data_IF_903161856896
#
_entry.id   IF_903161856896
#
_cell.length_a   1.000
_cell.length_b   1.000
_cell.length_c   1.000
_cell.angle_alpha   90.00
_cell.angle_beta   90.00
_cell.angle_gamma   90.00
#
_symmetry.space_group_name_H-M   'P 1'
#
loop_
_entity.id
_entity.type
_entity.pdbx_description
1 polymer ?
#
# COMPACT_ATOMS: atom_id res chain seq x y z
N UNK A 1 -21.47 -3.37 4.08
CA UNK A 1 -20.20 -2.75 4.74
C UNK A 1 -19.08 -2.10 4.63
N UNK A 2 -18.54 -2.29 5.39
CA UNK A 2 -17.46 -0.97 5.30
C UNK A 2 -16.45 -0.70 3.74
N UNK A 3 -16.23 -1.81 2.99
CA UNK A 3 -15.95 -1.90 1.61
C UNK A 3 -16.81 -1.21 0.67
N UNK A 4 -17.84 -1.70 0.83
CA UNK A 4 -19.41 -1.16 -0.20
C UNK A 4 -19.20 0.61 0.10
N UNK A 5 -19.15 0.59 1.29
CA UNK A 5 -19.54 2.55 1.67
C UNK A 5 -18.04 3.08 0.88
N UNK A 6 -17.09 2.78 1.25
CA UNK A 6 -15.52 3.17 0.59
C UNK A 6 -15.39 3.16 -1.10
N UNK A 7 -16.13 2.75 -1.79
CA UNK A 7 -16.24 2.29 -2.81
C UNK A 7 -17.81 2.89 -3.61
N UNK A 8 -18.33 3.27 -2.90
CA UNK A 8 -19.78 4.49 -3.15
C UNK A 8 -19.10 5.66 -2.85
N UNK A 9 -18.40 5.92 -1.94
CA UNK A 9 -18.22 7.74 -1.42
C UNK A 9 -17.07 7.80 -2.45
N UNK A 10 -15.48 6.72 -3.08
CA UNK A 10 -14.57 7.06 -3.32
C UNK A 10 -15.33 6.93 -5.45
N UNK A 11 -16.54 6.60 -5.81
CA UNK A 11 -17.22 6.80 -7.35
C UNK A 11 -17.33 8.38 -7.28
N UNK A 12 -17.60 9.11 -6.18
CA UNK A 12 -17.94 10.23 -6.34
C UNK A 12 -17.08 11.72 -5.74
N UNK A 13 -16.12 11.53 -5.40
CA UNK A 13 -14.64 12.03 -5.09
C UNK A 13 -13.49 11.03 -4.58
N UNK A 14 -12.30 11.56 -4.91
CA UNK A 14 -11.06 11.02 -4.59
C UNK A 14 -10.84 11.49 -3.14
N UNK A 15 -10.53 10.63 -2.07
CA UNK A 15 -10.02 11.03 -0.97
C UNK A 15 -8.42 11.69 -1.15
N UNK A 16 -8.55 12.93 -0.67
CA UNK A 16 -7.20 13.24 -0.84
C UNK A 16 -6.22 13.16 0.78
N UNK A 17 -6.85 12.76 1.95
CA UNK A 17 -6.15 12.35 2.89
C UNK A 17 -6.92 11.38 3.86
N UNK A 18 -6.41 10.41 4.31
CA UNK A 18 -6.56 9.60 5.15
C UNK A 18 -7.98 9.51 6.22
N UNK A 19 -7.74 10.87 6.37
CA UNK A 19 -8.56 11.09 7.73
C UNK A 19 -10.05 11.48 7.63
N UNK A 20 -10.36 11.57 6.08
CA UNK A 20 -11.44 11.57 5.79
C UNK A 20 -12.51 10.01 5.78
N UNK A 21 -11.48 9.01 5.85
CA UNK A 21 -11.81 7.65 6.01
C UNK A 21 -12.48 7.68 7.21
N UNK A 22 -12.00 8.48 8.51
CA UNK A 22 -12.66 8.39 9.71
C UNK A 22 -13.94 8.50 9.82
N UNK A 23 -14.53 9.44 9.19
CA UNK A 23 -15.65 10.32 9.24
C UNK A 23 -16.47 9.23 8.41
N UNK A 24 -16.55 8.25 7.78
CA UNK A 24 -17.27 7.21 7.55
C UNK A 24 -18.28 6.19 8.43
N UNK A 25 -19.39 6.47 9.08
CA UNK A 25 -20.17 6.04 9.56
C UNK A 25 -19.75 4.08 10.02
N UNK A 26 -19.26 3.51 8.86
CA UNK A 26 -18.62 1.81 8.81
C UNK A 26 -17.47 1.79 9.46
N UNK A 27 -16.79 2.96 9.76
CA UNK A 27 -15.31 3.15 9.94
C UNK A 27 -15.01 3.42 11.74
N UNK A 28 -15.72 3.71 12.00
CA UNK A 28 -16.26 4.27 13.08
C UNK A 28 -15.52 2.97 14.65
N UNK A 29 -15.55 1.96 14.33
CA UNK A 29 -15.26 0.34 15.08
C UNK A 29 -13.76 0.56 14.95
N UNK A 30 -13.44 0.54 13.86
CA UNK A 30 -12.06 0.35 13.58
C UNK A 30 -10.75 0.60 14.19
N UNK A 31 -9.94 0.03 14.70
CA UNK A 31 -8.51 0.19 14.97
C UNK A 31 -7.54 1.27 14.33
N UNK A 32 -8.57 2.26 14.16
CA UNK A 32 -7.05 3.57 12.81
C UNK A 32 -6.00 3.30 13.67
N UNK A 33 -5.47 3.10 14.09
CA UNK A 33 -3.80 3.15 14.64
C UNK A 33 -3.11 1.96 13.93
N UNK A 34 -3.58 0.52 13.73
CA UNK A 34 -3.44 -0.40 12.96
C UNK A 34 -3.70 0.06 11.71
N UNK A 35 -5.01 0.32 11.46
CA UNK A 35 -5.33 0.48 9.86
C UNK A 35 -4.48 1.39 9.15
N UNK A 36 -3.90 2.56 9.75
CA UNK A 36 -3.53 4.02 8.92
C UNK A 36 -2.08 3.55 8.22
N UNK A 37 -1.17 2.35 8.78
CA UNK A 37 -0.12 2.15 8.26
C UNK A 37 -0.67 1.31 7.27
N UNK A 38 -1.33 0.35 6.53
CA UNK A 38 -1.13 -0.12 5.27
C UNK A 38 -2.34 0.47 4.09
N UNK A 39 -3.01 2.03 4.69
CA UNK A 39 -3.51 2.92 3.59
C UNK A 39 -2.83 4.03 3.66
N UNK A 40 -3.05 4.81 1.93
CA UNK A 40 -2.53 5.67 1.88
C UNK A 40 -3.91 6.15 0.60
N UNK A 41 -4.00 7.89 0.91
CA UNK A 41 -5.05 8.55 -0.01
C UNK A 41 -4.11 8.33 -1.30
N UNK A 42 -4.33 7.81 -2.85
CA UNK A 42 -4.04 7.76 -3.90
C UNK A 42 -4.40 8.84 -4.52
N UNK A 43 -4.13 9.95 -5.25
CA UNK A 43 -4.54 10.73 -5.99
C UNK A 43 -5.04 10.42 -7.65
N UNK A 44 -4.94 9.05 -8.15
CA UNK A 44 -5.20 8.22 -8.94
C UNK A 44 -6.90 7.67 -9.00
N UNK A 45 -7.47 6.83 -9.77
CA UNK A 45 -8.47 5.73 -9.99
C UNK A 45 -7.11 4.81 -9.90
N UNK A 46 -6.35 4.73 -10.92
CA UNK A 46 -5.55 3.88 -10.58
C UNK A 46 -4.85 2.89 -9.59
N UNK A 47 -5.53 1.70 -9.34
CA UNK A 47 -4.98 1.19 -7.97
C UNK A 47 -3.44 0.59 -8.35
N UNK A 48 -2.55 1.34 -7.54
CA UNK A 48 -1.07 1.05 -7.25
C UNK A 48 -1.13 -0.62 -7.28
N UNK A 49 -1.60 -1.66 -6.55
CA UNK A 49 -1.64 -2.91 -6.30
C UNK A 49 -0.40 -3.22 -4.90
N UNK A 50 -0.14 -4.24 -4.39
CA UNK A 50 1.02 -4.21 -3.71
C UNK A 50 1.90 -5.23 -4.14
N UNK A 51 3.29 -4.57 -3.94
CA UNK A 51 4.43 -4.83 -4.43
C UNK A 51 4.62 -5.83 -3.07
N UNK A 52 4.35 -7.52 -3.62
CA UNK A 52 4.70 -8.76 -2.87
C UNK A 52 6.75 -8.41 -2.47
N UNK A 53 7.22 -8.36 -3.16
CA UNK A 53 9.03 -8.15 -3.05
C UNK A 53 9.28 -7.56 -1.74
N UNK A 54 8.22 -6.56 -1.71
CA UNK A 54 8.38 -5.52 0.02
C UNK A 54 7.90 -5.74 0.87
N UNK A 55 6.86 -6.95 1.09
CA UNK A 55 6.51 -6.71 2.20
C UNK A 55 7.14 -7.71 3.61
N UNK A 56 7.27 -7.96 4.55
CA UNK A 56 7.76 -8.24 5.14
C UNK A 56 6.93 -9.22 6.15
N UNK A 57 7.41 -10.19 7.56
CA UNK A 57 6.30 -10.49 8.42
C UNK A 57 4.86 -9.99 8.64
N UNK A 58 5.65 -8.87 9.11
CA UNK A 58 4.45 -7.76 10.15
C UNK A 58 3.54 -7.22 8.91
N UNK A 59 3.37 -7.41 7.64
CA UNK A 59 2.49 -6.95 6.73
C UNK A 59 1.67 -8.00 6.35
N UNK A 60 1.70 -9.66 6.98
CA UNK A 60 1.34 -10.71 6.67
C UNK A 60 -0.84 -10.80 6.64
N UNK A 61 -0.52 -9.84 7.31
CA UNK A 61 -2.72 -9.65 7.74
C UNK A 61 -3.04 -8.84 6.42
N UNK A 62 -2.07 -7.68 5.84
CA UNK A 62 -2.40 -7.09 4.62
C UNK A 62 -2.34 -8.30 3.35
N UNK A 63 -1.99 -9.13 3.24
CA UNK A 63 -1.55 -9.80 2.04
C UNK A 63 -2.78 -11.04 2.05
N UNK A 64 -2.93 -11.48 3.34
CA UNK A 64 -4.15 -12.81 3.65
C UNK A 64 -5.17 -11.73 3.60
N UNK A 65 -5.72 -10.64 3.27
CA UNK A 65 -7.13 -9.88 3.31
C UNK A 65 -6.50 -9.61 2.32
N UNK A 66 -5.85 -9.68 1.07
CA UNK A 66 -5.74 -9.41 -0.27
C UNK A 66 -6.00 -10.82 -1.06
N UNK A 67 -5.72 -11.81 -0.38
CA UNK A 67 -5.54 -12.80 -1.51
C UNK A 67 -7.09 -13.78 -0.43
N UNK A 68 -7.72 -14.68 -2.18
CA UNK A 68 -8.44 -15.37 -1.89
C UNK A 68 -8.00 -16.49 -0.86
N UNK A 69 -8.84 -17.64 0.45
CA UNK A 69 -8.25 -18.07 1.25
C UNK A 69 -7.06 -18.59 1.36
N UNK A 70 -5.82 -17.29 1.77
CA UNK A 70 -4.60 -17.39 1.98
C UNK A 70 -5.46 -16.80 3.86
N UNK A 71 -4.97 -17.40 4.95
CA UNK A 71 -4.71 -17.02 5.90
C UNK A 71 -3.30 -16.66 6.73
N UNK A 72 -3.66 -16.45 8.06
CA UNK A 72 -2.77 -15.51 8.11
C UNK A 72 -0.96 -16.41 8.30
N UNK A 73 -1.27 -17.13 8.78
CA UNK A 73 0.11 -18.08 8.96
C UNK A 73 0.68 -18.56 7.57
N UNK A 74 -0.24 -18.92 6.77
CA UNK A 74 0.29 -18.84 4.97
C UNK A 74 0.67 -17.72 3.94
N UNK A 75 0.37 -16.94 4.77
CA UNK A 75 0.87 -15.39 4.06
C UNK A 75 2.61 -15.07 4.53
N UNK A 76 2.51 -15.01 5.90
CA UNK A 76 3.74 -15.14 6.99
C UNK A 76 5.02 -16.09 6.30
N UNK A 77 3.92 -17.65 6.03
CA UNK A 77 4.90 -18.63 5.15
C UNK A 77 5.39 -17.94 3.70
N UNK A 78 4.47 -17.20 2.67
CA UNK A 78 4.37 -17.20 1.77
C UNK A 78 5.85 -15.82 1.58
N UNK A 79 5.71 -14.97 2.79
CA UNK A 79 6.52 -13.84 2.79
C UNK A 79 7.73 -14.13 2.92
N UNK A 80 8.10 -15.33 4.00
CA UNK A 80 9.45 -15.82 3.93
C UNK A 80 10.20 -16.67 2.74
N UNK A 81 9.51 -17.27 2.04
CA UNK A 81 9.92 -18.02 0.95
C UNK A 81 9.96 -16.56 -0.56
N UNK A 82 10.15 -15.46 0.40
CA UNK A 82 10.21 -14.46 -0.92
C UNK A 82 12.02 -14.40 -1.47
N UNK A 83 12.46 -14.76 -2.33
CA UNK A 83 13.81 -14.19 -2.58
C UNK A 83 14.61 -13.46 -2.27
N UNK A 84 15.42 -13.10 -1.60
CA UNK A 84 16.64 -12.19 -1.33
C UNK A 84 16.48 -10.85 -2.26
N UNK A 85 16.22 -11.21 -4.03
CA UNK A 85 16.47 -10.39 -4.90
C UNK A 85 14.91 -10.12 -5.14
N UNK A 86 14.19 -10.72 -4.64
CA UNK A 86 12.60 -10.93 -5.23
C UNK A 86 12.33 -11.69 -6.35
N UNK A 87 11.14 -11.66 -6.45
CA UNK A 87 10.77 -12.46 -7.79
C UNK A 87 10.65 -11.17 -8.95
N UNK A 88 11.25 -12.04 -9.61
CA UNK A 88 11.15 -10.96 -11.38
C UNK A 88 10.23 -10.77 -12.47
N UNK A 89 9.84 -11.83 -12.25
CA UNK A 89 8.39 -12.21 -13.26
C UNK A 89 7.73 -12.98 -12.31
N UNK A 90 6.03 -12.87 -13.26
CA UNK A 90 4.78 -13.39 -12.59
C UNK A 90 5.18 -15.05 -13.02
N UNK A 91 5.85 -15.49 -13.49
CA UNK A 91 6.32 -16.55 -14.04
C UNK A 91 7.19 -17.55 -12.25
N UNK A 92 8.08 -16.54 -12.24
CA UNK A 92 8.51 -17.08 -10.45
C UNK A 92 7.36 -16.94 -9.48
N UNK A 93 6.43 -15.87 -9.49
CA UNK A 93 6.02 -16.39 -8.18
C UNK A 93 4.72 -17.33 -8.41
N UNK A 94 4.15 -17.68 -9.41
CA UNK A 94 2.90 -18.74 -9.81
C UNK A 94 4.27 -20.08 -9.21
N UNK A 95 5.55 -20.32 -10.21
CA UNK A 95 5.53 -21.58 -9.39
C UNK A 95 6.18 -21.60 -7.75
N UNK A 96 6.21 -20.60 -7.13
CA UNK A 96 6.40 -20.57 -6.13
C UNK A 96 5.46 -20.63 -4.92
N UNK A 97 4.71 -20.50 -5.33
CA UNK A 97 3.19 -20.77 -5.05
C UNK A 97 2.21 -21.27 -5.46
N UNK A 98 2.06 -22.63 -5.71
CA UNK A 98 1.47 -22.94 -6.91
C UNK A 98 -0.09 -23.28 -5.97
N UNK A 99 -1.32 -23.35 -7.08
CA UNK A 99 -2.52 -22.86 -5.92
C UNK A 99 -2.99 -21.60 -5.24
N UNK A 100 -1.94 -20.35 -5.47
CA UNK A 100 -2.58 -19.31 -5.04
C UNK A 100 -2.76 -19.02 -6.71
N UNK A 101 -4.31 -18.36 -6.37
CA UNK A 101 -4.74 -17.85 -7.64
C UNK A 101 -4.73 -16.30 -7.32
N UNK A 102 -3.66 -15.48 -7.58
CA UNK A 102 -3.15 -14.18 -7.56
C UNK A 102 -4.30 -13.13 -8.69
N UNK A 103 -4.92 -13.29 -9.44
CA UNK A 103 -5.14 -12.92 -10.52
C UNK A 103 -6.65 -12.85 -9.85
N UNK A 104 -6.94 -13.53 -8.54
CA UNK A 104 -8.47 -13.18 -8.10
C UNK A 104 -8.15 -12.20 -6.71
N UNK A 105 -6.81 -12.03 -6.31
CA UNK A 105 -6.56 -11.16 -5.57
C UNK A 105 -7.67 -10.07 -5.48
N UNK A 106 -8.09 -9.25 -4.23
CA UNK A 106 -8.66 -7.75 -4.09
C UNK A 106 -8.10 -6.88 -4.52
N UNK A 107 -7.06 -6.73 -4.37
CA UNK A 107 -5.63 -5.70 -5.11
C UNK A 107 -4.58 -6.58 -5.72
N UNK A 108 -4.58 -5.81 -7.10
CA UNK A 108 -3.34 -6.02 -7.99
C UNK A 108 -1.96 -6.51 -7.24
N UNK A 109 -1.56 -7.59 -7.69
CA UNK A 109 -0.20 -8.02 -6.59
C UNK A 109 1.02 -7.65 -8.07
N UNK A 110 2.01 -7.28 -7.55
CA UNK A 110 3.11 -6.51 -8.41
C UNK A 110 4.31 -6.60 -8.03
N UNK A 111 5.31 -7.29 -9.07
CA UNK A 111 6.76 -7.31 -8.40
C UNK A 111 7.37 -5.47 -8.15
N UNK A 112 7.16 -4.76 -8.86
CA UNK A 112 7.78 -3.54 -9.17
C UNK A 112 6.97 -2.60 -8.47
N UNK A 113 7.44 -1.72 -7.60
CA UNK A 113 7.08 -0.56 -7.13
C UNK A 113 7.01 1.28 -8.06
N UNK A 114 5.58 1.33 -7.99
CA UNK A 114 5.75 2.72 -9.00
C UNK A 114 5.48 3.71 -8.24
N UNK A 115 5.56 3.67 -6.78
CA UNK A 115 5.21 4.90 -6.30
C UNK A 115 6.11 4.72 -4.86
N UNK A 116 7.07 6.01 -4.14
CA UNK A 116 7.74 5.96 -3.63
C UNK A 116 7.53 6.84 -2.60
N UNK A 117 7.11 6.92 -1.08
CA UNK A 117 7.23 8.10 -0.18
C UNK A 117 9.04 8.53 0.06
N UNK A 118 9.19 9.70 -0.16
CA UNK A 118 10.26 10.36 0.08
C UNK A 118 10.22 11.87 1.40
N UNK A 119 11.04 10.94 2.49
CA UNK A 119 11.33 12.01 3.62
C UNK A 119 12.38 12.97 3.06
N UNK A 120 12.16 14.48 3.61
CA UNK A 120 13.07 14.92 3.50
C UNK A 120 13.09 15.88 4.54
N UNK A 121 14.52 16.03 5.49
CA UNK A 121 14.53 16.45 6.24
C UNK A 121 15.31 17.64 6.26
N UNK A 122 15.59 18.87 6.00
CA UNK A 122 16.66 20.27 6.20
C UNK A 122 16.78 20.71 7.60
N UNK A 123 18.03 20.77 7.93
CA UNK A 123 18.35 21.32 9.03
C UNK A 123 19.12 22.63 8.68
N UNK A 124 18.46 23.51 9.88
CA UNK A 124 19.76 25.33 9.49
C UNK A 124 19.42 25.39 11.15
N UNK A 125 20.69 25.57 11.73
CA UNK A 125 21.19 25.92 12.58
C UNK A 125 20.24 25.24 13.97
N UNK A 126 19.35 26.29 14.30
CA UNK A 126 18.10 25.18 15.52
C UNK A 126 16.96 24.91 14.84
N UNK A 127 17.06 25.24 13.88
CA UNK A 127 15.23 24.79 12.97
C UNK A 127 15.19 23.77 12.22
N UNK A 128 14.57 22.97 12.11
CA UNK A 128 14.20 22.02 11.15
C UNK A 128 12.89 22.03 10.20
N UNK A 129 12.92 21.59 9.40
CA UNK A 129 11.73 21.22 8.27
C UNK A 129 11.64 19.97 7.64
N UNK A 130 10.46 19.58 8.07
CA UNK A 130 10.62 18.07 7.24
C UNK A 130 9.44 18.00 6.12
N UNK A 131 9.82 17.67 5.02
CA UNK A 131 8.87 17.10 3.65
C UNK A 131 8.72 15.55 3.65
N UNK A 132 7.29 15.38 3.74
CA UNK A 132 6.99 14.10 2.79
C UNK A 132 6.43 14.07 1.36
N UNK A 133 6.80 13.29 0.36
CA UNK A 133 6.47 13.30 -0.74
C UNK A 133 6.07 12.32 -1.94
N UNK A 134 5.18 11.98 -2.02
CA UNK A 134 4.61 11.13 -2.95
C UNK A 134 5.32 11.06 -4.51
N UNK A 135 6.20 10.27 -4.71
CA UNK A 135 6.12 10.36 -6.11
C UNK A 135 6.13 9.25 -7.06
N UNK A 136 5.90 8.86 -8.03
CA UNK A 136 5.43 8.64 -9.24
C UNK A 136 6.40 8.32 -10.09
N UNK A 137 7.10 7.10 -10.55
CA UNK A 137 7.80 6.41 -11.58
C UNK A 137 6.88 5.82 -12.45
N UNK A 138 7.26 6.99 -13.64
CA UNK A 138 6.17 6.20 -14.88
C UNK A 138 7.01 6.69 -15.96
N UNK A 139 7.81 5.48 -17.09
CA UNK A 139 9.28 5.48 -17.74
C UNK A 139 9.86 6.54 -17.99
N UNK A 140 10.48 5.99 -16.85
CA UNK A 140 12.01 6.19 -16.30
C UNK A 140 11.71 7.91 -15.74
N UNK A 141 10.60 8.55 -16.12
CA UNK A 141 10.34 9.97 -15.09
C UNK A 141 9.64 9.60 -14.09
N UNK A 142 9.94 10.59 -12.68
CA UNK A 142 10.19 10.78 -11.68
C UNK A 142 8.41 12.11 -11.30
N UNK A 143 7.71 12.33 -11.33
CA UNK A 143 6.81 12.99 -11.29
C UNK A 143 6.51 13.24 -9.53
N UNK A 144 6.05 14.52 -8.66
CA UNK A 144 5.85 14.52 -7.16
C UNK A 144 4.28 14.27 -7.72
N UNK A 145 3.65 13.53 -6.98
CA UNK A 145 1.98 13.42 -6.90
C UNK A 145 1.60 14.24 -5.63
N UNK A 146 2.52 14.22 -4.37
CA UNK A 146 2.10 15.33 -3.33
C UNK A 146 2.91 15.31 -2.16
N UNK A 147 3.00 16.05 -1.68
CA UNK A 147 3.68 17.22 -1.00
C UNK A 147 3.27 17.07 0.33
N UNK A 148 3.38 16.88 1.73
CA UNK A 148 2.83 17.41 2.73
C UNK A 148 4.45 18.08 3.82
N UNK A 149 4.02 19.10 4.28
CA UNK A 149 5.04 19.96 4.88
C UNK A 149 4.91 19.62 6.56
N UNK A 150 5.71 19.25 7.42
CA UNK A 150 5.28 19.13 8.94
C UNK A 150 6.34 20.23 8.96
N UNK A 151 5.70 21.08 10.01
CA UNK A 151 6.39 22.56 10.74
C UNK A 151 6.47 21.67 12.00
N UNK A 152 7.89 21.42 12.71
CA UNK A 152 7.84 21.26 14.15
C UNK A 152 8.59 22.23 14.97
#
# INVERSE_FOLDING_TARGET
>A
GPASQVKQYSSQRLFYHLSELMNLPSMVHFNWGQMKQYLCAHPSIDSSGVNINHLKIKDAPLLASILPDVDITEAESMILDIPVDGFRTASELYLAFPGIEFNQSYLPIRLNTDLIWVNSIVVYEKSSVSAKTLFQIKNSETIALNRFYNDE
#
